data_IF_767905752114
#
_entry.id   IF_767905752114
#
_cell.length_a   1.000
_cell.length_b   1.000
_cell.length_c   1.000
_cell.angle_alpha   90.00
_cell.angle_beta   90.00
_cell.angle_gamma   90.00
#
_symmetry.space_group_name_H-M   'P 1'
#
loop_
_entity.id
_entity.type
_entity.pdbx_description
1 polymer ?
#
# COMPACT_ATOMS: atom_id res chain seq x y z
N UNK A 1 75.80 49.87 44.71
CA UNK A 1 75.76 49.38 43.51
C UNK A 1 74.34 48.55 43.41
N UNK A 2 73.47 48.65 42.74
CA UNK A 2 72.70 47.88 41.87
C UNK A 2 71.39 48.79 41.77
N UNK A 3 71.18 48.88 40.00
CA UNK A 3 70.01 49.18 39.16
C UNK A 3 69.91 47.98 38.62
N UNK A 4 69.11 47.89 37.88
CA UNK A 4 67.46 47.49 38.10
C UNK A 4 67.04 45.94 37.30
N UNK A 5 65.91 45.45 36.68
CA UNK A 5 65.71 45.13 35.28
C UNK A 5 65.13 43.55 35.78
N UNK A 6 64.23 42.63 35.79
CA UNK A 6 63.26 43.25 34.71
C UNK A 6 62.02 42.37 34.90
N UNK A 7 61.03 42.70 34.76
CA UNK A 7 59.66 41.55 33.93
C UNK A 7 59.94 40.71 33.75
N UNK A 8 59.34 39.68 33.94
CA UNK A 8 58.91 38.53 32.87
C UNK A 8 57.69 38.28 32.54
N UNK A 9 57.08 39.36 31.70
CA UNK A 9 55.69 39.10 31.22
C UNK A 9 55.41 37.47 30.61
N UNK A 10 54.87 36.74 31.38
CA UNK A 10 54.87 35.23 30.79
C UNK A 10 53.32 35.05 29.72
N UNK A 11 54.11 35.21 28.34
CA UNK A 11 53.03 35.38 27.56
C UNK A 11 52.26 33.76 27.42
N UNK A 12 50.72 34.24 28.13
CA UNK A 12 49.97 33.16 27.47
C UNK A 12 49.47 33.04 26.21
N UNK A 13 50.22 32.42 25.58
CA UNK A 13 49.83 32.55 24.19
C UNK A 13 48.67 31.96 23.63
N UNK A 14 47.40 32.66 23.80
CA UNK A 14 46.53 32.11 22.83
C UNK A 14 46.12 31.59 21.58
N UNK A 15 47.03 30.58 21.22
CA UNK A 15 47.40 29.46 20.48
C UNK A 15 45.36 29.04 19.85
N UNK A 16 44.76 29.31 20.83
CA UNK A 16 43.12 28.78 20.93
C UNK A 16 42.41 29.27 19.67
N UNK A 17 42.36 30.78 19.68
CA UNK A 17 41.63 32.04 18.97
C UNK A 17 42.21 32.82 17.60
N UNK A 18 42.90 31.85 16.78
CA UNK A 18 43.75 32.09 15.82
C UNK A 18 43.19 31.57 14.18
N UNK A 19 42.15 31.29 14.31
CA UNK A 19 41.32 31.02 12.79
C UNK A 19 40.85 32.42 12.78
N UNK A 20 41.29 33.23 11.97
CA UNK A 20 40.86 34.84 11.79
C UNK A 20 39.44 34.11 11.56
N UNK A 21 38.60 35.07 11.47
CA UNK A 21 36.98 34.51 11.61
C UNK A 21 36.32 34.46 10.01
N UNK A 22 37.52 35.03 9.25
CA UNK A 22 37.19 35.29 7.66
C UNK A 22 37.62 33.52 7.22
N UNK A 23 38.80 33.14 8.18
CA UNK A 23 39.39 31.10 7.92
C UNK A 23 38.31 30.28 8.46
N UNK A 24 37.54 30.86 9.57
CA UNK A 24 36.38 30.10 10.20
C UNK A 24 35.47 30.13 9.16
N UNK A 25 35.02 31.11 8.70
CA UNK A 25 34.13 31.13 7.90
C UNK A 25 34.17 30.08 6.48
N UNK A 26 35.38 30.48 5.78
CA UNK A 26 36.26 29.31 4.52
C UNK A 26 35.45 28.24 4.95
N UNK A 27 36.28 27.74 6.04
CA UNK A 27 36.05 26.27 6.39
C UNK A 27 35.02 25.68 6.71
N UNK A 28 33.63 26.15 6.94
CA UNK A 28 32.58 26.35 7.32
C UNK A 28 31.63 25.85 6.55
N UNK A 29 31.66 26.99 4.89
CA UNK A 29 31.54 26.78 3.79
C UNK A 29 31.83 25.51 3.01
N UNK A 30 33.29 25.22 3.17
CA UNK A 30 33.78 24.35 2.43
C UNK A 30 33.01 23.19 3.35
N UNK A 31 32.87 23.02 4.50
CA UNK A 31 32.12 21.93 5.25
C UNK A 31 30.90 21.57 4.34
N UNK A 32 29.86 22.84 4.22
CA UNK A 32 28.82 22.86 4.09
C UNK A 32 28.44 22.35 2.45
N UNK A 33 29.69 22.82 1.73
CA UNK A 33 29.83 22.19 -0.02
C UNK A 33 29.96 20.82 0.28
N UNK A 34 30.71 20.60 0.85
CA UNK A 34 31.24 18.63 0.92
C UNK A 34 30.04 18.26 1.18
N UNK A 35 29.10 18.56 2.18
CA UNK A 35 27.93 18.41 2.37
C UNK A 35 26.78 17.94 1.60
N UNK A 36 26.93 19.25 1.08
CA UNK A 36 26.24 19.44 -0.14
C UNK A 36 25.65 18.36 -1.45
N UNK A 37 27.45 18.37 -1.79
CA UNK A 37 27.79 17.31 -2.59
C UNK A 37 27.11 15.93 -2.34
N UNK A 38 27.15 15.44 -1.20
CA UNK A 38 27.09 14.24 -1.18
C UNK A 38 26.05 14.11 -0.62
N UNK A 39 24.82 15.08 -0.26
CA UNK A 39 23.37 14.62 -0.59
C UNK A 39 22.82 15.11 -2.17
N UNK A 40 23.60 15.92 -2.80
CA UNK A 40 22.97 15.85 -4.32
C UNK A 40 23.90 14.60 -4.87
N UNK A 41 24.39 14.03 -5.08
CA UNK A 41 25.04 12.51 -5.28
C UNK A 41 24.23 11.48 -5.12
N UNK A 42 23.12 11.49 -4.12
CA UNK A 42 22.58 10.71 -3.56
C UNK A 42 21.12 10.43 -3.64
N UNK A 43 20.66 11.70 -3.90
CA UNK A 43 19.18 12.08 -4.19
C UNK A 43 18.91 11.67 -5.58
N UNK A 44 19.16 11.49 -6.20
CA UNK A 44 18.85 10.57 -7.73
C UNK A 44 18.37 9.43 -7.73
N UNK A 45 19.03 8.59 -6.96
CA UNK A 45 19.68 7.40 -6.21
C UNK A 45 18.20 6.94 -5.61
N UNK A 46 17.70 7.72 -4.60
CA UNK A 46 17.08 7.67 -3.90
C UNK A 46 15.77 8.04 -3.91
N UNK A 47 15.27 8.86 -5.12
CA UNK A 47 14.19 9.00 -5.54
C UNK A 47 13.71 8.28 -6.22
N UNK A 48 14.68 7.63 -7.27
CA UNK A 48 14.89 6.21 -8.21
C UNK A 48 14.56 5.25 -7.05
N UNK A 49 15.05 5.30 -6.04
CA UNK A 49 15.09 3.88 -5.63
C UNK A 49 13.02 3.82 -4.69
N UNK A 50 12.74 5.12 -4.39
CA UNK A 50 11.47 5.00 -3.61
C UNK A 50 10.82 5.19 -5.14
N UNK A 51 10.35 5.70 -5.86
CA UNK A 51 9.97 5.53 -7.23
C UNK A 51 9.87 3.91 -8.04
N UNK A 52 10.98 3.42 -7.64
CA UNK A 52 10.63 1.86 -7.96
C UNK A 52 9.50 1.40 -7.37
N UNK A 53 9.71 1.29 -5.87
CA UNK A 53 9.19 0.53 -4.70
C UNK A 53 7.71 1.13 -5.01
N UNK A 54 7.53 2.23 -5.20
CA UNK A 54 6.33 2.65 -5.27
C UNK A 54 4.89 2.31 -6.52
N UNK A 55 5.72 2.31 -7.41
CA UNK A 55 5.87 1.69 -9.00
C UNK A 55 5.35 0.21 -9.03
N UNK A 56 6.21 -0.79 -8.29
CA UNK A 56 6.35 -2.08 -7.97
C UNK A 56 4.97 -2.92 -7.09
N UNK A 57 5.05 -1.33 -5.84
CA UNK A 57 3.32 -1.85 -4.65
C UNK A 57 1.96 -1.41 -6.10
N UNK A 58 2.22 -0.51 -6.89
CA UNK A 58 0.81 0.22 -7.25
C UNK A 58 0.84 -1.35 -8.28
N UNK A 59 1.68 -1.47 -8.74
CA UNK A 59 1.71 -3.04 -9.87
C UNK A 59 1.12 -4.39 -8.99
N UNK A 60 1.12 -4.27 -7.87
CA UNK A 60 0.69 -6.03 -7.68
C UNK A 60 -0.46 -5.18 -6.92
N UNK A 61 -0.97 -3.79 -6.00
CA UNK A 61 -2.53 -3.34 -6.03
C UNK A 61 -3.10 -3.46 -7.39
N UNK A 62 -2.96 -2.94 -8.49
CA UNK A 62 -3.67 -2.91 -9.39
C UNK A 62 -4.12 -4.24 -9.96
N UNK A 63 -3.00 -5.06 -9.83
CA UNK A 63 -3.68 -6.84 -9.81
C UNK A 63 -4.79 -7.49 -9.34
N UNK A 64 -4.46 -6.96 -8.09
CA UNK A 64 -4.93 -7.66 -6.75
C UNK A 64 -6.46 -6.68 -6.75
N UNK A 65 -6.60 -5.64 -7.50
CA UNK A 65 -7.40 -4.79 -7.44
C UNK A 65 -8.60 -5.13 -8.32
N UNK A 66 -7.98 -5.66 -9.63
CA UNK A 66 -9.07 -5.75 -11.22
C UNK A 66 -9.35 -7.28 -10.66
N UNK A 67 -8.69 -8.00 -10.22
CA UNK A 67 -9.01 -9.88 -9.94
C UNK A 67 -10.11 -9.00 -8.78
N UNK A 68 -10.43 -8.09 -7.72
CA UNK A 68 -11.45 -8.11 -6.85
C UNK A 68 -12.09 -8.36 -7.15
N UNK A 69 -12.42 -6.23 -8.00
CA UNK A 69 -13.43 -5.79 -8.78
C UNK A 69 -14.18 -7.15 -9.70
N UNK A 70 -13.53 -7.70 -10.30
CA UNK A 70 -14.28 -8.51 -11.30
C UNK A 70 -14.77 -9.74 -10.63
N UNK A 71 -14.24 -10.38 -9.47
CA UNK A 71 -15.23 -11.35 -8.12
C UNK A 71 -15.82 -10.58 -7.72
N UNK A 72 -15.89 -9.22 -7.02
CA UNK A 72 -17.13 -8.83 -6.42
C UNK A 72 -18.23 -7.84 -7.21
N UNK A 73 -17.86 -7.80 -8.42
CA UNK A 73 -18.86 -7.28 -9.63
C UNK A 73 -20.05 -8.72 -9.88
N UNK A 74 -19.33 -10.25 -9.86
CA UNK A 74 -19.80 -11.08 -10.51
C UNK A 74 -20.85 -11.81 -8.94
N UNK A 75 -20.15 -11.53 -8.45
CA UNK A 75 -21.59 -11.74 -6.84
C UNK A 75 -22.22 -11.20 -7.00
N UNK A 76 -21.83 -9.49 -6.76
CA UNK A 76 -23.00 -8.82 -6.83
C UNK A 76 -24.08 -8.84 -7.47
N UNK A 77 -23.79 -9.12 -9.14
CA UNK A 77 -24.69 -9.35 -9.88
C UNK A 77 -25.85 -10.70 -9.71
N UNK A 78 -25.53 -11.42 -9.38
CA UNK A 78 -25.96 -12.79 -9.19
C UNK A 78 -27.04 -12.30 -8.28
N UNK A 79 -26.41 -11.90 -7.19
CA UNK A 79 -27.25 -11.40 -5.96
C UNK A 79 -28.18 -10.40 -5.85
N UNK A 80 -28.34 -9.35 -7.10
CA UNK A 80 -28.89 -8.38 -7.46
C UNK A 80 -29.83 -8.74 -8.00
N UNK A 81 -29.61 -9.85 -9.74
CA UNK A 81 -31.02 -10.86 -10.24
C UNK A 81 -31.56 -11.74 -9.19
N UNK A 82 -31.10 -12.39 -8.67
CA UNK A 82 -31.91 -13.03 -7.51
C UNK A 82 -32.76 -12.57 -6.34
N UNK A 83 -32.49 -11.32 -5.98
CA UNK A 83 -32.92 -10.52 -5.41
C UNK A 83 -34.38 -9.76 -5.94
N UNK A 84 -34.08 -9.46 -7.09
CA UNK A 84 -35.05 -8.97 -7.56
C UNK A 84 -35.96 -10.04 -8.13
N UNK A 85 -35.55 -11.09 -8.56
CA UNK A 85 -36.63 -11.85 -9.21
C UNK A 85 -37.30 -12.41 -7.75
N UNK A 86 -37.26 -12.62 -6.76
CA UNK A 86 -37.61 -12.86 -5.30
C UNK A 86 -38.58 -11.36 -5.56
N UNK A 87 -38.28 -10.73 -5.32
CA UNK A 87 -39.27 -9.23 -5.17
C UNK A 87 -40.33 -9.27 -6.06
N UNK A 88 -39.78 -9.55 -7.38
CA UNK A 88 -40.76 -9.82 -8.23
C UNK A 88 -41.82 -11.14 -8.60
N UNK A 89 -41.68 -11.73 -7.58
CA UNK A 89 -42.49 -13.11 -7.05
C UNK A 89 -42.26 -14.17 -8.43
N UNK A 90 -41.23 -14.05 -8.93
CA UNK A 90 -40.87 -14.76 -9.87
C UNK A 90 -40.76 -16.66 -9.39
N UNK A 91 -40.44 -16.59 -8.03
CA UNK A 91 -40.14 -17.88 -7.30
C UNK A 91 -40.89 -18.37 -6.32
N UNK A 92 -41.07 -19.75 -6.32
CA UNK A 92 -41.99 -20.02 -5.43
C UNK A 92 -41.04 -19.83 -3.81
N UNK A 93 -42.09 -20.53 -2.60
CA UNK A 93 -41.56 -20.61 -1.55
C UNK A 93 -39.72 -21.14 -1.17
N UNK A 94 -39.80 -22.02 -2.20
CA UNK A 94 -38.55 -22.70 -1.74
C UNK A 94 -37.28 -22.51 -2.47
N UNK A 95 -37.83 -21.87 -3.47
CA UNK A 95 -36.64 -21.37 -4.24
C UNK A 95 -36.72 -19.73 -3.78
N UNK A 96 -37.60 -18.91 -3.27
CA UNK A 96 -36.82 -18.29 -2.42
C UNK A 96 -36.20 -18.35 -1.55
N UNK A 97 -36.04 -19.31 -0.20
CA UNK A 97 -35.41 -20.15 0.91
C UNK A 97 -34.16 -20.22 0.28
N UNK A 98 -34.10 -21.11 -1.42
CA UNK A 98 -32.84 -21.68 -1.66
C UNK A 98 -31.87 -20.39 -1.89
N UNK A 99 -32.69 -19.00 -2.30
CA UNK A 99 -32.55 -17.69 -3.32
C UNK A 99 -31.86 -16.79 -1.90
N UNK A 100 -32.29 -17.01 -1.01
CA UNK A 100 -31.53 -16.34 0.24
C UNK A 100 -30.22 -16.88 1.18
N UNK A 101 -30.32 -18.04 1.12
CA UNK A 101 -29.12 -19.11 1.16
C UNK A 101 -27.92 -18.61 0.41
N UNK A 102 -28.61 -18.83 -1.24
CA UNK A 102 -27.12 -18.63 -1.85
C UNK A 102 -26.20 -16.90 -1.91
N UNK A 103 -27.75 -15.95 -2.11
CA UNK A 103 -27.51 -14.96 -1.81
C UNK A 103 -26.44 -14.02 -0.62
N UNK A 104 -26.78 -15.03 0.37
CA UNK A 104 -25.71 -14.88 1.97
C UNK A 104 -24.62 -15.48 1.72
N UNK A 105 -24.30 -16.95 1.08
CA UNK A 105 -23.07 -17.29 0.38
C UNK A 105 -22.52 -16.52 -0.15
N UNK A 106 -22.94 -16.01 -1.43
CA UNK A 106 -22.32 -14.90 -2.62
C UNK A 106 -21.59 -13.78 -1.63
N UNK A 107 -22.74 -13.03 -0.45
CA UNK A 107 -22.16 -12.12 -0.05
C UNK A 107 -20.84 -12.62 1.21
N UNK A 108 -20.89 -13.44 1.74
CA UNK A 108 -19.54 -13.83 2.37
C UNK A 108 -18.33 -14.51 1.77
N UNK A 109 -18.79 -14.72 0.03
CA UNK A 109 -17.48 -14.83 -0.66
C UNK A 109 -16.95 -13.37 -1.24
N UNK A 110 -17.61 -12.49 -1.50
CA UNK A 110 -17.61 -10.81 -1.60
C UNK A 110 -16.84 -10.31 -0.64
N UNK A 111 -16.92 -10.40 0.76
CA UNK A 111 -16.35 -10.23 1.85
C UNK A 111 -15.01 -10.56 2.21
N UNK A 112 -14.72 -11.93 1.44
CA UNK A 112 -13.25 -12.98 2.14
C UNK A 112 -12.76 -12.87 0.87
N UNK A 113 -11.60 -11.44 1.75
CA UNK A 113 -10.19 -11.29 1.39
C UNK A 113 -9.49 -12.19 1.41
N UNK A 114 -9.49 -13.31 2.03
CA UNK A 114 -8.16 -13.92 3.02
C UNK A 114 -7.55 -14.58 1.33
N UNK A 115 -6.20 -14.63 1.33
CA UNK A 115 -5.53 -15.36 0.13
C UNK A 115 -4.61 -16.60 0.49
N UNK A 116 -5.16 -16.98 1.36
CA UNK A 116 -4.38 -18.82 1.83
C UNK A 116 -4.18 -19.44 0.59
N UNK A 117 -3.26 -19.91 0.04
CA UNK A 117 -2.59 -21.45 -0.64
C UNK A 117 -2.83 -22.26 -0.44
N UNK A 118 -3.36 -22.35 1.09
CA UNK A 118 -3.77 -23.84 1.29
C UNK A 118 -4.59 -24.80 1.45
N UNK A 119 -5.66 -23.88 0.77
CA UNK A 119 -7.02 -24.74 0.42
C UNK A 119 -7.53 -24.26 -0.81
N UNK A 120 -6.80 -23.81 -2.01
CA UNK A 120 -7.59 -22.99 -3.10
C UNK A 120 -8.35 -23.91 -4.01
N UNK A 121 -8.55 -25.22 -4.31
CA UNK A 121 -8.67 -26.05 -4.65
C UNK A 121 -10.34 -26.64 -3.90
N UNK A 122 -10.20 -26.94 -2.54
CA UNK A 122 -11.93 -26.76 -2.13
C UNK A 122 -12.99 -25.67 -1.82
N UNK A 123 -12.12 -24.48 -1.69
CA UNK A 123 -13.14 -22.86 -1.72
C UNK A 123 -13.14 -22.39 -3.33
N UNK A 124 -12.36 -22.89 -4.17
CA UNK A 124 -12.97 -22.44 -5.47
C UNK A 124 -14.27 -23.58 -6.23
N UNK A 125 -14.04 -24.92 -5.63
CA UNK A 125 -15.19 -25.51 -5.84
C UNK A 125 -16.92 -25.29 -5.02
N UNK A 126 -16.44 -25.09 -3.78
CA UNK A 126 -17.68 -24.56 -3.17
C UNK A 126 -18.91 -23.11 -3.37
N UNK A 127 -17.31 -22.35 -4.48
CA UNK A 127 -17.75 -21.02 -4.63
C UNK A 127 -18.34 -21.31 -6.13
N UNK A 128 -18.00 -22.16 -6.84
CA UNK A 128 -18.50 -22.46 -8.36
C UNK A 128 -19.56 -22.80 -8.34
N UNK A 129 -20.14 -23.88 -7.23
CA UNK A 129 -21.00 -24.44 -7.35
C UNK A 129 -22.27 -23.77 -6.60
N UNK A 130 -22.27 -22.75 -5.57
CA UNK A 130 -22.80 -21.57 -5.23
C UNK A 130 -23.21 -20.81 -6.40
N UNK A 131 -22.37 -20.59 -7.56
CA UNK A 131 -22.60 -19.35 -8.41
C UNK A 131 -23.93 -20.19 -9.56
N UNK A 132 -22.62 -21.68 -10.10
CA UNK A 132 -24.25 -22.37 -10.77
C UNK A 132 -25.37 -22.89 -10.38
N UNK A 133 -25.37 -22.88 -9.20
CA UNK A 133 -26.52 -22.88 -8.44
C UNK A 133 -27.48 -21.74 -8.70
N UNK A 134 -26.72 -20.77 -8.51
CA UNK A 134 -27.82 -18.87 -8.28
C UNK A 134 -27.99 -19.19 -10.08
N UNK A 135 -26.91 -19.05 -11.22
CA UNK A 135 -27.70 -19.35 -12.47
C UNK A 135 -28.79 -20.44 -12.72
N UNK A 136 -28.48 -21.85 -12.31
CA UNK A 136 -29.22 -22.21 -12.68
C UNK A 136 -30.97 -21.83 -12.00
N UNK A 137 -30.84 -21.10 -10.58
CA UNK A 137 -32.23 -20.56 -10.44
C UNK A 137 -32.85 -19.76 -11.20
N UNK A 138 -31.72 -18.44 -11.93
CA UNK A 138 -31.87 -17.48 -12.57
C UNK A 138 -33.00 -17.82 -14.05
N UNK A 139 -32.02 -18.89 -14.75
CA UNK A 139 -32.41 -19.85 -16.26
C UNK A 139 -34.09 -20.26 -15.93
N UNK A 140 -34.14 -20.96 -14.49
CA UNK A 140 -35.56 -21.27 -14.40
C UNK A 140 -36.92 -20.45 -14.50
N UNK A 141 -36.69 -18.95 -14.27
CA UNK A 141 -37.52 -17.89 -14.39
C UNK A 141 -37.31 -17.15 -15.47
N UNK A 142 -36.57 -17.59 -16.86
CA UNK A 142 -35.63 -17.19 -18.43
C UNK A 142 -35.16 -15.78 -17.86
N UNK A 143 -34.22 -15.36 -16.68
CA UNK A 143 -33.33 -14.77 -16.67
C UNK A 143 -31.68 -15.53 -16.71
N UNK A 144 -30.87 -14.57 -17.87
CA UNK A 144 -29.95 -14.86 -17.94
C UNK A 144 -28.89 -14.10 -17.80
N UNK A 145 -28.27 -14.39 -16.24
CA UNK A 145 -26.92 -13.52 -16.05
C UNK A 145 -25.50 -13.89 -16.85
#
# INVERSE_FOLDING_TARGET
MASPQLDASDSDDGFQDLLSEDEEHETLLDQESVALEHRMKTLGIRDGLDLGKEHTLQEGFDQGFALGAARSFRFGKLRGALGTAVACGLFDLIMITQARVCMSQLRTFEMDTSVHKTGEEDMCSEVETVVRQAEEMLKTVGLSS
#
